data_IF_670199173790
#
_entry.id   IF_670199173790
#
_cell.length_a   1.000
_cell.length_b   1.000
_cell.length_c   1.000
_cell.angle_alpha   90.00
_cell.angle_beta   90.00
_cell.angle_gamma   90.00
#
_symmetry.space_group_name_H-M   'P 1'
#
loop_
_entity.id
_entity.type
_entity.pdbx_description
1 polymer ?
#
# COMPACT_ATOMS: atom_id res chain seq x y z
N UNK A 1 -67.73 30.08 46.80
CA UNK A 1 -67.25 30.02 45.74
C UNK A 1 -66.45 30.67 45.41
N UNK A 2 -65.38 29.70 44.87
CA UNK A 2 -63.93 29.93 44.18
C UNK A 2 -63.49 28.86 43.76
N UNK A 3 -63.61 28.62 42.60
CA UNK A 3 -62.93 27.04 41.62
C UNK A 3 -61.50 27.80 41.47
N UNK A 4 -60.34 26.75 41.27
CA UNK A 4 -59.09 27.06 40.56
C UNK A 4 -58.66 25.33 40.51
N UNK A 5 -58.71 25.30 38.70
CA UNK A 5 -58.13 24.24 38.28
C UNK A 5 -57.11 23.31 38.68
N UNK A 6 -56.95 22.33 38.62
CA UNK A 6 -55.75 21.70 38.71
C UNK A 6 -55.35 21.27 37.08
N UNK A 7 -54.27 21.81 36.44
CA UNK A 7 -53.83 21.04 35.02
C UNK A 7 -52.65 20.66 35.18
N UNK A 8 -52.28 19.44 34.94
CA UNK A 8 -51.14 18.31 34.98
C UNK A 8 -50.70 18.81 33.83
N UNK A 9 -49.25 18.30 34.19
CA UNK A 9 -48.21 18.85 32.94
C UNK A 9 -47.83 17.12 33.17
N UNK A 10 -47.99 17.01 31.15
CA UNK A 10 -47.46 15.78 30.86
C UNK A 10 -46.06 16.46 30.49
N UNK A 11 -44.74 15.72 30.78
CA UNK A 11 -43.86 15.72 30.30
C UNK A 11 -43.44 14.86 28.91
N UNK A 12 -43.09 15.62 27.70
CA UNK A 12 -42.94 15.31 26.71
C UNK A 12 -41.15 14.67 26.29
N UNK A 13 -41.78 13.48 26.44
CA UNK A 13 -39.68 12.76 26.24
C UNK A 13 -38.91 13.46 24.68
N UNK A 14 -38.37 14.57 24.94
CA UNK A 14 -37.58 14.65 23.48
C UNK A 14 -36.29 13.64 23.49
N UNK A 15 -37.11 12.82 22.49
CA UNK A 15 -36.14 11.91 21.34
C UNK A 15 -35.13 13.21 20.62
N UNK A 16 -33.85 13.52 21.00
CA UNK A 16 -32.68 13.61 20.38
C UNK A 16 -32.42 12.70 19.48
N UNK A 17 -32.83 13.25 18.28
CA UNK A 17 -32.70 12.38 17.24
C UNK A 17 -30.55 12.31 17.00
N UNK A 18 -29.93 11.23 16.94
CA UNK A 18 -28.65 11.40 16.24
C UNK A 18 -28.59 11.80 14.77
N UNK A 19 -28.35 12.75 14.44
CA UNK A 19 -28.01 13.09 12.95
C UNK A 19 -26.51 13.13 13.06
N UNK A 20 -26.23 11.54 12.51
CA UNK A 20 -24.77 10.94 11.72
C UNK A 20 -24.22 12.15 11.26
N UNK A 21 -23.04 13.01 11.50
CA UNK A 21 -22.42 13.52 10.73
C UNK A 21 -22.32 12.82 9.43
N UNK A 22 -22.13 13.37 8.02
CA UNK A 22 -21.72 12.83 6.67
C UNK A 22 -20.22 12.34 7.16
N UNK A 23 -20.41 10.97 6.92
CA UNK A 23 -18.35 10.32 6.59
C UNK A 23 -18.03 10.74 5.55
N UNK A 24 -17.17 12.32 5.59
CA UNK A 24 -16.58 12.54 4.36
C UNK A 24 -15.84 11.91 3.84
N UNK A 25 -16.55 11.33 2.27
CA UNK A 25 -15.90 10.70 1.30
C UNK A 25 -14.40 11.31 1.18
N UNK A 26 -13.63 10.10 0.98
CA UNK A 26 -12.57 10.72 0.33
C UNK A 26 -12.36 11.63 -1.45
N UNK A 27 -11.64 11.79 -1.74
CA UNK A 27 -11.48 13.08 -2.70
C UNK A 27 -10.71 13.02 -3.49
N UNK A 28 -10.50 12.59 -4.77
CA UNK A 28 -9.22 12.27 -5.50
C UNK A 28 -8.32 13.48 -5.75
N UNK A 29 -7.17 13.39 -5.53
CA UNK A 29 -6.33 14.37 -5.72
C UNK A 29 -6.21 15.06 -4.59
N UNK A 30 -6.75 14.41 -3.46
CA UNK A 30 -6.77 14.96 -2.35
C UNK A 30 -5.97 14.28 -1.23
N UNK A 31 -4.24 14.63 -1.06
CA UNK A 31 -3.52 12.95 -0.22
C UNK A 31 -2.33 14.18 0.24
N UNK A 32 -2.00 13.99 0.70
CA UNK A 32 -0.26 14.32 1.54
C UNK A 32 1.05 13.77 0.55
N UNK A 33 0.85 12.59 0.26
CA UNK A 33 2.23 11.92 -0.28
C UNK A 33 2.11 10.28 -0.72
N UNK A 34 2.98 9.75 -1.41
CA UNK A 34 2.98 8.64 -1.75
C UNK A 34 3.28 7.64 -0.88
N UNK A 35 3.25 5.77 -0.76
CA UNK A 35 3.38 5.04 -0.56
C UNK A 35 3.98 3.91 -1.85
N UNK A 36 5.56 3.84 -2.12
CA UNK A 36 5.51 2.58 -2.86
C UNK A 36 5.55 1.40 -2.25
N UNK A 37 4.88 0.67 -2.53
CA UNK A 37 4.73 -0.90 -1.95
C UNK A 37 5.94 -1.53 -2.79
N UNK A 38 6.78 -2.27 -2.43
CA UNK A 38 7.48 -3.22 -3.00
C UNK A 38 7.47 -4.60 -1.79
N UNK A 39 6.57 -5.38 -3.22
CA UNK A 39 6.77 -7.25 -2.34
C UNK A 39 7.33 -7.72 -2.61
N UNK A 40 7.85 -8.74 -2.00
CA UNK A 40 8.79 -9.84 -1.87
C UNK A 40 8.26 -11.01 -2.48
N UNK A 41 8.36 -10.79 -3.35
CA UNK A 41 7.34 -12.15 -4.93
C UNK A 41 7.67 -13.89 -3.95
N UNK A 42 8.84 -14.16 -3.50
CA UNK A 42 9.31 -15.01 -3.34
C UNK A 42 8.37 -16.04 -1.82
N UNK A 43 8.21 -14.82 -0.76
CA UNK A 43 7.27 -15.23 0.16
C UNK A 43 5.72 -15.37 -0.08
N UNK A 44 5.05 -14.51 -0.96
CA UNK A 44 4.01 -14.43 -1.36
C UNK A 44 3.79 -15.69 -2.49
N UNK A 45 4.79 -15.97 -3.23
CA UNK A 45 4.77 -17.02 -3.87
C UNK A 45 4.43 -18.49 -3.20
N UNK A 46 5.30 -18.27 -1.90
CA UNK A 46 5.71 -19.48 -1.43
C UNK A 46 4.51 -19.78 0.14
N UNK A 47 4.09 -18.86 0.23
CA UNK A 47 2.64 -18.63 1.01
C UNK A 47 1.05 -18.94 0.49
N UNK A 48 1.15 -18.93 -0.37
CA UNK A 48 -0.04 -18.61 -1.15
C UNK A 48 -0.17 -19.96 -1.47
N UNK A 49 0.89 -20.63 -1.84
CA UNK A 49 0.97 -21.98 -2.44
C UNK A 49 -0.02 -22.23 -3.72
N UNK A 50 -0.87 -23.37 -3.82
CA UNK A 50 -1.27 -23.23 -5.39
C UNK A 50 -2.26 -22.43 -5.41
N UNK A 51 -2.72 -21.39 -4.21
CA UNK A 51 -3.59 -20.34 -5.09
C UNK A 51 -2.80 -19.13 -5.39
N UNK A 52 -1.36 -18.95 -5.24
CA UNK A 52 -1.32 -17.92 -5.87
C UNK A 52 -1.26 -17.29 -7.36
N UNK A 53 -0.86 -16.05 -7.88
CA UNK A 53 -0.83 -16.41 -9.06
C UNK A 53 -0.15 -16.71 -10.27
N UNK A 54 -0.11 -17.61 -11.13
CA UNK A 54 0.54 -18.49 -11.83
C UNK A 54 1.71 -17.48 -12.67
N UNK A 55 0.95 -16.56 -13.42
CA UNK A 55 2.14 -15.63 -13.71
C UNK A 55 3.33 -14.80 -13.14
N UNK A 56 2.81 -14.93 -11.67
CA UNK A 56 4.23 -14.34 -10.68
C UNK A 56 4.73 -15.31 -10.13
N UNK A 57 4.54 -16.88 -10.12
CA UNK A 57 5.04 -17.89 -9.27
C UNK A 57 5.37 -19.22 -10.48
N UNK A 58 4.65 -18.97 -11.50
CA UNK A 58 5.29 -20.04 -12.27
C UNK A 58 5.32 -19.96 -13.14
N UNK A 59 7.11 -19.27 -13.55
CA UNK A 59 7.96 -18.58 -14.03
C UNK A 59 9.00 -19.09 -14.11
N UNK A 60 9.58 -19.31 -15.65
CA UNK A 60 11.05 -19.35 -15.95
C UNK A 60 12.47 -18.92 -15.43
N UNK A 61 12.18 -17.48 -14.80
CA UNK A 61 12.54 -16.38 -14.24
C UNK A 61 11.94 -15.82 -12.89
N UNK A 62 11.94 -16.25 -11.82
CA UNK A 62 11.47 -16.28 -10.62
C UNK A 62 11.27 -14.44 -10.51
N UNK A 63 10.39 -13.46 -9.92
CA UNK A 63 10.22 -12.32 -9.81
C UNK A 63 11.02 -12.34 -8.11
N UNK A 64 11.16 -11.28 -7.36
CA UNK A 64 11.81 -10.86 -6.42
C UNK A 64 11.07 -9.81 -6.14
N UNK A 65 11.76 -8.30 -5.92
CA UNK A 65 10.78 -7.29 -5.69
C UNK A 65 9.99 -7.01 -6.52
N UNK A 66 8.66 -6.93 -6.18
CA UNK A 66 7.76 -6.68 -7.63
C UNK A 66 6.89 -5.12 -7.18
N UNK A 67 6.06 -4.45 -7.71
CA UNK A 67 5.39 -3.62 -7.46
C UNK A 67 3.98 -4.00 -6.77
N UNK A 68 3.57 -3.93 -5.26
CA UNK A 68 2.10 -4.12 -4.98
C UNK A 68 1.57 -3.03 -5.62
N UNK A 69 1.79 -1.64 -5.35
CA UNK A 69 0.93 -0.69 -5.44
C UNK A 69 2.19 0.64 -5.13
N UNK A 70 1.25 2.36 -5.85
CA UNK A 70 1.51 3.19 -5.57
C UNK A 70 0.52 3.90 -4.49
N UNK A 71 0.70 4.50 -3.62
CA UNK A 71 -0.47 4.28 -3.20
C UNK A 71 -0.84 5.85 -2.01
N UNK A 72 -1.82 6.42 -2.70
CA UNK A 72 -2.36 8.13 -2.11
C UNK A 72 -2.36 7.92 -0.62
N UNK A 73 -1.63 8.56 0.61
CA UNK A 73 -1.58 8.84 1.76
C UNK A 73 -1.84 9.93 2.45
N UNK A 74 -2.30 9.97 3.27
CA UNK A 74 -2.83 11.71 4.35
C UNK A 74 -1.50 11.08 5.53
N UNK A 75 -1.25 12.14 5.97
CA UNK A 75 -0.30 12.07 7.19
C UNK A 75 -1.05 10.63 8.36
N UNK A 76 -1.89 10.68 7.72
CA UNK A 76 -2.73 9.82 9.02
C UNK A 76 -3.69 8.89 8.22
N UNK A 77 -3.56 7.27 8.38
CA UNK A 77 -4.49 6.90 7.40
C UNK A 77 -4.43 7.11 5.52
N UNK A 78 -5.13 6.61 4.95
CA UNK A 78 -5.12 6.71 3.62
C UNK A 78 -6.51 7.36 3.24
N UNK A 79 -6.61 7.64 1.52
CA UNK A 79 -8.00 7.52 0.95
C UNK A 79 -7.96 6.50 0.33
N UNK A 80 -9.02 5.85 0.03
CA UNK A 80 -9.16 4.35 -0.83
C UNK A 80 -10.78 4.71 -1.81
N UNK A 81 -11.01 4.27 -2.66
CA UNK A 81 -11.92 3.66 -3.52
C UNK A 81 -12.81 5.32 -4.08
N UNK A 82 -12.25 6.04 -4.11
CA UNK A 82 -12.31 7.22 -4.59
C UNK A 82 -13.51 7.25 -5.84
N UNK A 83 -14.46 8.26 -5.76
CA UNK A 83 -15.59 8.25 -6.47
C UNK A 83 -15.04 9.14 -7.46
N UNK A 84 -15.92 9.29 -8.67
CA UNK A 84 -15.63 10.16 -9.50
C UNK A 84 -14.85 9.78 -11.20
N UNK A 85 -13.66 9.08 -10.80
CA UNK A 85 -12.98 8.34 -12.14
C UNK A 85 -13.48 6.86 -12.50
N UNK A 86 -13.47 6.51 -13.24
CA UNK A 86 -13.50 4.86 -14.36
C UNK A 86 -12.83 4.12 -13.16
N UNK A 87 -13.73 3.08 -12.88
CA UNK A 87 -13.45 1.99 -11.88
C UNK A 87 -13.01 0.83 -12.94
N UNK A 88 -13.32 0.56 -14.32
CA UNK A 88 -12.80 -0.34 -15.33
C UNK A 88 -11.48 0.39 -16.22
N UNK A 89 -10.74 -0.15 -16.50
CA UNK A 89 -9.31 0.36 -17.22
C UNK A 89 -9.06 -0.71 -18.33
N UNK A 90 -8.39 -0.08 -19.25
CA UNK A 90 -7.81 -0.47 -20.43
C UNK A 90 -6.94 -1.72 -20.14
N UNK A 91 -7.36 -3.21 -21.01
CA UNK A 91 -6.62 -4.42 -20.13
C UNK A 91 -4.97 -3.80 -20.39
N UNK A 92 -4.87 -3.57 -21.78
CA UNK A 92 -3.44 -2.56 -22.19
C UNK A 92 -2.13 -2.30 -21.02
N UNK A 93 -3.17 -1.13 -20.03
CA UNK A 93 -2.22 -0.53 -18.99
C UNK A 93 -2.10 -2.09 -18.09
N UNK A 94 -2.71 -3.15 -18.00
CA UNK A 94 -1.90 -4.38 -16.77
C UNK A 94 -0.97 -5.15 -17.69
N UNK A 95 -1.42 -5.45 -18.95
CA UNK A 95 -0.23 -5.91 -19.75
C UNK A 95 1.24 -4.83 -19.72
N UNK A 96 0.80 -3.90 -19.82
CA UNK A 96 1.92 -2.68 -20.07
C UNK A 96 2.60 -2.49 -18.31
N UNK A 97 2.01 -3.47 -17.59
CA UNK A 97 3.08 -3.67 -15.76
C UNK A 97 3.26 -4.72 -15.88
N UNK A 98 3.13 -5.79 -16.48
CA UNK A 98 3.55 -7.26 -16.34
C UNK A 98 4.87 -7.27 -15.42
N UNK A 99 6.23 -6.70 -15.94
CA UNK A 99 7.48 -7.13 -15.97
C UNK A 99 7.50 -6.48 -14.54
N UNK A 100 7.08 -5.49 -13.58
CA UNK A 100 7.09 -4.87 -12.37
C UNK A 100 5.78 -5.12 -11.54
N UNK A 101 4.90 -6.18 -12.09
CA UNK A 101 3.18 -6.21 -11.44
C UNK A 101 2.88 -7.44 -12.24
N UNK A 102 3.02 -8.36 -11.65
CA UNK A 102 3.34 -10.04 -12.70
C UNK A 102 1.77 -10.33 -12.26
N UNK A 103 0.49 -9.50 -12.33
CA UNK A 103 -0.77 -9.87 -12.13
C UNK A 103 -1.87 -8.94 -12.27
N UNK A 104 -2.53 -9.79 -13.57
CA UNK A 104 -3.78 -8.31 -13.88
C UNK A 104 -4.78 -7.93 -12.98
N UNK A 105 -5.04 -8.92 -11.88
CA UNK A 105 -6.20 -8.48 -11.05
C UNK A 105 -5.58 -7.86 -10.11
N UNK A 106 -4.55 -7.94 -9.76
CA UNK A 106 -3.59 -7.09 -8.53
C UNK A 106 -4.07 -5.10 -9.16
N UNK A 107 -3.14 -5.28 -10.68
CA UNK A 107 -3.39 -4.02 -11.80
C UNK A 107 -4.43 -3.62 -11.47
N UNK A 108 -5.81 -4.28 -11.87
CA UNK A 108 -7.24 -3.79 -11.76
C UNK A 108 -7.51 -3.70 -9.71
N UNK A 109 -7.60 -4.46 -9.01
CA UNK A 109 -7.24 -3.92 -7.60
C UNK A 109 -7.02 -2.24 -7.15
N UNK A 110 -5.28 -2.51 -7.66
CA UNK A 110 -5.01 -1.40 -7.42
C UNK A 110 -5.45 -0.02 -7.78
N UNK A 111 -5.74 -0.13 -8.70
CA UNK A 111 -6.60 0.86 -9.75
C UNK A 111 -7.61 1.50 -8.94
N UNK A 112 -8.93 0.16 -8.50
CA UNK A 112 -10.01 0.81 -7.99
C UNK A 112 -9.80 1.44 -6.37
N UNK A 113 -8.56 0.43 -5.73
CA UNK A 113 -8.20 1.14 -4.56
C UNK A 113 -7.61 2.21 -4.09
N UNK A 114 -6.56 2.45 -4.79
CA UNK A 114 -5.36 3.73 -4.34
C UNK A 114 -5.56 4.81 -5.82
N UNK A 115 -5.27 4.24 -7.08
CA UNK A 115 -5.56 4.73 -8.31
C UNK A 115 -6.74 5.56 -8.32
N UNK A 116 -7.64 5.21 -8.06
CA UNK A 116 -8.99 6.46 -7.94
C UNK A 116 -8.25 7.40 -7.42
N UNK A 117 -7.92 7.50 -6.46
CA UNK A 117 -7.75 8.41 -4.80
C UNK A 117 -6.52 9.47 -5.51
N UNK A 118 -5.96 9.08 -6.40
CA UNK A 118 -4.61 9.78 -7.10
C UNK A 118 -5.34 11.43 -7.91
N UNK A 119 -5.46 11.62 -8.43
CA UNK A 119 -6.31 11.96 -9.20
C UNK A 119 -6.06 12.22 -10.41
N UNK A 120 -5.20 11.31 -10.58
CA UNK A 120 -4.91 11.24 -12.16
C UNK A 120 -5.53 10.47 -13.50
N UNK A 121 -5.67 10.48 -14.39
CA UNK A 121 -6.07 9.21 -15.13
C UNK A 121 -5.70 7.85 -15.12
N UNK A 122 -5.55 6.54 -15.47
CA UNK A 122 -5.27 5.27 -15.24
C UNK A 122 -4.06 5.14 -15.70
N UNK A 123 -3.74 5.91 -17.11
CA UNK A 123 -2.63 5.80 -17.60
C UNK A 123 -1.19 6.44 -16.69
N UNK A 124 -1.36 7.36 -16.57
CA UNK A 124 -0.98 8.67 -15.77
C UNK A 124 -0.45 7.96 -14.53
N UNK A 125 -1.30 7.66 -13.95
CA UNK A 125 -1.47 6.35 -12.73
C UNK A 125 -0.04 5.64 -12.83
N UNK A 126 -0.74 4.42 -13.77
CA UNK A 126 0.71 3.24 -13.53
C UNK A 126 2.17 4.29 -14.47
N UNK A 127 2.13 5.17 -15.06
CA UNK A 127 3.19 5.42 -15.51
C UNK A 127 4.25 5.80 -14.35
N UNK A 128 3.48 6.60 -13.74
CA UNK A 128 3.94 7.26 -12.20
C UNK A 128 4.60 6.15 -11.92
N UNK A 129 3.12 5.50 -11.15
CA UNK A 129 4.00 3.89 -10.70
C UNK A 129 5.19 3.00 -11.09
N UNK A 130 5.23 3.56 -12.33
CA UNK A 130 6.65 2.85 -12.67
C UNK A 130 8.24 3.55 -12.94
N UNK A 131 7.62 4.98 -13.13
CA UNK A 131 8.51 5.93 -12.39
C UNK A 131 9.21 5.92 -10.75
N UNK A 132 8.59 5.35 -9.89
CA UNK A 132 8.37 5.36 -8.65
C UNK A 132 9.24 3.98 -8.85
N UNK A 133 9.17 3.01 -9.24
CA UNK A 133 9.89 1.55 -9.09
C UNK A 133 10.99 1.48 -9.72
N UNK A 134 11.41 2.96 -10.96
CA UNK A 134 12.88 2.71 -11.73
C UNK A 134 12.93 3.73 -10.64
N UNK A 135 12.84 4.73 -9.81
CA UNK A 135 13.42 5.93 -8.76
C UNK A 135 14.04 4.96 -8.13
N UNK A 136 13.83 3.45 -7.49
CA UNK A 136 14.51 2.60 -6.43
C UNK A 136 15.30 1.75 -6.86
N UNK A 137 16.98 1.59 -6.77
CA UNK A 137 17.69 0.74 -6.52
C UNK A 137 17.42 -0.03 -5.41
N UNK A 138 17.35 -1.43 -5.85
CA UNK A 138 17.62 -2.46 -5.20
C UNK A 138 18.31 -2.91 -4.72
N UNK A 139 18.61 -2.95 -3.56
CA UNK A 139 20.04 -3.53 -2.46
C UNK A 139 20.64 -4.82 -3.47
N UNK A 140 22.01 -4.66 -3.71
CA UNK A 140 22.71 -5.95 -4.43
C UNK A 140 21.86 -7.69 -4.09
N UNK A 141 22.50 -7.39 -2.63
CA UNK A 141 21.69 -8.69 -1.71
C UNK A 141 20.75 -9.19 -2.14
N UNK A 142 19.92 -8.43 -2.75
CA UNK A 142 18.14 -8.76 -3.30
C UNK A 142 18.25 -9.04 -4.58
N UNK A 143 19.07 -9.09 -4.94
CA UNK A 143 18.70 -9.37 -7.12
C UNK A 143 19.60 -10.55 -6.91
N UNK A 144 20.85 -10.72 -5.73
CA UNK A 144 21.99 -11.85 -6.40
C UNK A 144 21.27 -13.34 -5.68
N UNK A 145 20.53 -12.93 -4.26
CA UNK A 145 19.91 -13.89 -3.32
C UNK A 145 19.21 -15.56 -4.19
N UNK A 146 20.32 -16.59 -4.00
CA UNK A 146 19.63 -17.73 -4.54
C UNK A 146 19.76 -19.08 -3.52
N UNK A 147 19.80 -18.35 -1.96
CA UNK A 147 19.77 -19.53 -1.10
C UNK A 147 19.14 -18.46 0.45
N UNK A 148 18.42 -19.55 0.70
CA UNK A 148 17.28 -18.71 2.11
C UNK A 148 18.09 -18.08 3.42
N UNK A 149 18.09 -16.90 3.06
CA UNK A 149 18.79 -14.98 4.26
C UNK A 149 17.73 -15.55 5.15
N UNK A 150 18.31 -14.80 6.39
CA UNK A 150 18.04 -14.29 7.28
C UNK A 150 18.66 -12.84 7.61
N UNK A 151 17.47 -11.62 7.89
CA UNK A 151 17.84 -10.73 7.90
C UNK A 151 17.09 -9.93 9.63
N UNK A 152 17.70 -8.53 9.97
CA UNK A 152 16.43 -7.88 10.89
C UNK A 152 15.88 -6.62 9.74
N UNK A 153 14.79 -6.75 10.40
CA UNK A 153 14.28 -5.85 9.90
C UNK A 153 15.18 -4.42 9.30
N UNK A 154 15.42 -3.77 10.25
CA UNK A 154 16.56 -2.71 10.08
C UNK A 154 17.69 -2.60 9.78
N UNK A 155 17.96 -4.56 9.27
CA UNK A 155 19.50 -4.11 8.68
C UNK A 155 18.96 -4.23 6.70
N UNK A 156 17.38 -4.91 6.52
CA UNK A 156 17.01 -4.60 5.25
C UNK A 156 16.91 -2.88 4.59
N UNK A 157 15.96 -2.35 5.89
CA UNK A 157 16.06 -0.95 5.96
C UNK A 157 17.52 -0.02 5.50
N UNK A 158 18.18 -0.60 6.40
CA UNK A 158 20.08 -0.05 6.17
C UNK A 158 20.12 -0.51 4.68
N UNK A 159 20.29 -1.21 4.50
CA UNK A 159 20.56 -1.93 2.79
C UNK A 159 19.82 -0.86 1.86
N UNK A 160 18.62 -0.79 1.58
CA UNK A 160 18.08 0.27 1.13
C UNK A 160 18.36 1.87 1.06
N UNK A 161 18.41 2.75 2.10
CA UNK A 161 18.86 3.18 2.44
C UNK A 161 20.66 3.51 1.54
N UNK A 162 21.37 2.81 2.03
CA UNK A 162 22.86 2.70 1.66
C UNK A 162 22.72 2.73 -0.39
N UNK A 163 21.54 2.00 -0.41
CA UNK A 163 21.48 2.02 -2.06
C UNK A 163 20.98 3.43 -2.74
N UNK A 164 19.68 3.82 -1.57
CA UNK A 164 19.21 5.22 -2.49
C UNK A 164 19.30 6.31 -1.70
N UNK A 165 20.43 7.13 -1.80
CA UNK A 165 21.20 8.07 -1.23
C UNK A 165 19.83 9.62 -1.40
N UNK A 166 19.41 10.05 0.40
CA UNK A 166 18.40 10.90 0.27
C UNK A 166 17.11 10.31 0.83
N UNK A 167 17.18 9.10 1.10
CA UNK A 167 16.12 7.83 1.63
C UNK A 167 16.46 8.25 3.31
N UNK A 168 16.00 8.82 3.83
CA UNK A 168 15.76 8.14 5.56
C UNK A 168 15.57 7.42 6.25
N UNK A 169 15.89 7.13 7.34
CA UNK A 169 15.41 6.55 8.48
C UNK A 169 13.80 6.31 8.44
N UNK A 170 13.02 7.45 8.98
CA UNK A 170 11.42 7.80 8.69
C UNK A 170 11.17 7.58 7.35
N UNK A 171 11.86 7.23 6.28
CA UNK A 171 11.07 7.29 5.19
C UNK A 171 11.04 6.12 4.64
N UNK A 172 10.95 4.90 4.93
CA UNK A 172 10.69 3.72 4.40
C UNK A 172 10.23 2.51 5.76
N UNK A 173 9.75 1.54 5.72
CA UNK A 173 9.50 0.44 6.33
C UNK A 173 9.37 -0.77 5.66
N UNK A 174 10.08 -1.86 6.54
CA UNK A 174 9.96 -3.32 6.17
C UNK A 174 9.05 -3.71 6.69
N UNK A 175 8.09 -4.08 5.97
CA UNK A 175 7.16 -5.79 6.70
C UNK A 175 7.63 -6.94 6.72
N UNK A 176 6.61 -7.70 7.40
CA UNK A 176 7.16 -9.08 7.16
C UNK A 176 5.42 -10.05 7.88
N UNK A 177 5.26 -10.77 7.07
CA UNK A 177 4.28 -11.83 7.77
C UNK A 177 4.63 -13.49 7.78
N UNK A 178 4.31 -14.01 8.89
CA UNK A 178 4.90 -15.16 9.40
C UNK A 178 6.31 -15.33 9.31
N UNK A 179 6.79 -14.33 10.35
CA UNK A 179 8.13 -14.17 10.21
C UNK A 179 9.09 -14.33 8.94
N UNK A 180 8.54 -13.83 7.47
CA UNK A 180 9.36 -14.17 6.48
C UNK A 180 8.70 -12.00 5.86
N UNK A 181 9.72 -11.77 5.36
CA UNK A 181 10.23 -10.71 4.16
C UNK A 181 8.64 -10.39 3.82
N UNK A 182 8.04 -9.60 3.91
CA UNK A 182 6.84 -9.21 3.01
C UNK A 182 6.64 -8.62 2.03
N UNK A 183 7.33 -6.72 2.50
CA UNK A 183 7.14 -6.38 1.56
C UNK A 183 8.74 -4.91 2.36
N UNK A 184 8.87 -4.23 1.49
CA UNK A 184 9.48 -2.76 1.71
C UNK A 184 8.76 -1.79 1.14
N UNK A 185 8.26 -1.01 2.36
CA UNK A 185 7.21 0.77 1.89
C UNK A 185 8.23 1.82 1.68
N UNK A 186 8.21 2.44 0.87
CA UNK A 186 8.69 3.58 0.80
C UNK A 186 8.20 4.72 0.58
N UNK A 187 8.32 6.01 1.85
CA UNK A 187 7.46 7.48 1.09
C UNK A 187 8.25 8.53 0.12
N UNK A 188 7.29 8.48 -0.33
CA UNK A 188 7.72 9.25 -2.01
C UNK A 188 6.86 10.86 -1.70
N UNK A 189 7.07 12.24 -2.20
CA UNK A 189 6.16 13.34 -2.35
C UNK A 189 5.63 12.59 -3.78
N UNK A 190 4.69 14.02 -3.62
CA UNK A 190 3.67 13.60 -5.10
C UNK A 190 4.79 13.46 -6.17
N UNK A 191 5.80 14.65 -6.10
CA UNK A 191 6.61 14.67 -7.17
C UNK A 191 8.22 13.45 -7.09
N UNK A 192 7.97 12.57 -6.24
CA UNK A 192 8.49 11.41 -6.15
C UNK A 192 9.87 11.32 -5.07
N UNK A 193 9.86 13.07 -4.74
CA UNK A 193 10.74 13.01 -3.75
C UNK A 193 11.15 11.86 -2.69
N UNK A 194 12.37 11.26 -2.16
CA UNK A 194 12.28 11.04 -0.95
C UNK A 194 11.70 12.01 -0.01
N UNK A 195 10.65 11.41 1.43
CA UNK A 195 10.43 12.41 2.01
C UNK A 195 9.78 10.95 3.68
N UNK A 196 10.00 11.71 4.65
CA UNK A 196 9.58 11.14 5.78
C UNK A 196 7.97 10.83 5.79
N UNK A 197 7.85 9.81 6.74
CA UNK A 197 6.27 9.16 7.20
C UNK A 197 6.14 8.29 8.23
N UNK A 198 6.02 9.10 9.58
CA UNK A 198 6.09 8.39 11.04
C UNK A 198 5.24 7.56 11.02
N UNK A 199 4.31 7.29 10.29
CA UNK A 199 2.91 5.92 10.27
C UNK A 199 3.07 5.11 9.70
N UNK A 200 3.62 5.26 9.12
CA UNK A 200 4.36 3.74 7.81
C UNK A 200 5.53 3.38 8.35
N UNK A 201 6.55 4.31 9.26
CA UNK A 201 7.92 3.81 9.56
C UNK A 201 7.65 2.99 10.81
N UNK A 202 6.19 3.29 11.78
CA UNK A 202 6.18 2.82 12.56
C UNK A 202 5.29 1.33 12.77
N UNK A 203 4.57 1.42 11.37
CA UNK A 203 3.96 0.34 11.46
C UNK A 203 4.49 -0.91 10.88
N UNK A 204 6.26 -0.74 10.52
CA UNK A 204 7.02 -1.66 10.46
C UNK A 204 7.17 -3.14 10.98
N UNK A 205 7.73 -4.31 10.87
CA UNK A 205 8.06 -5.36 11.29
C UNK A 205 8.84 -5.52 12.66
N UNK A 206 8.33 -5.44 13.80
CA UNK A 206 9.45 -5.69 14.80
C UNK A 206 10.37 -6.68 15.19
N UNK A 207 10.06 -7.75 14.58
CA UNK A 207 10.76 -9.01 14.74
C UNK A 207 12.61 -8.67 14.77
N UNK A 208 13.10 -9.19 15.80
CA UNK A 208 14.64 -9.44 15.80
C UNK A 208 15.10 -9.42 14.72
N UNK A 209 14.40 -10.94 13.81
CA UNK A 209 14.88 -11.34 12.71
C UNK A 209 13.48 -11.77 11.80
N UNK A 210 13.86 -11.69 10.82
CA UNK A 210 13.23 -12.71 9.85
C UNK A 210 13.59 -13.61 8.72
N UNK A 211 13.06 -14.18 8.27
CA UNK A 211 13.56 -15.02 6.76
C UNK A 211 13.14 -14.69 6.05
N UNK A 212 14.29 -14.64 4.93
CA UNK A 212 14.37 -14.17 3.47
C UNK A 212 14.30 -15.54 2.53
N UNK A 213 13.06 -15.77 2.33
CA UNK A 213 13.11 -16.88 0.69
C UNK A 213 13.58 -16.39 -0.13
N UNK A 214 14.40 -17.66 -0.70
CA UNK A 214 15.03 -17.23 -2.22
C UNK A 214 14.17 -17.61 -3.18
N UNK A 215 14.25 -16.73 -4.06
CA UNK A 215 13.51 -16.42 -5.24
C UNK A 215 13.10 -17.57 -6.02
N UNK A 216 12.33 -18.21 -6.23
CA UNK A 216 11.59 -20.02 -6.78
C UNK A 216 10.88 -20.22 -7.38
N UNK A 217 10.87 -20.84 -8.58
CA UNK A 217 9.51 -21.24 -9.26
C UNK A 217 8.62 -22.20 -7.92
N UNK A 218 7.18 -21.99 -8.46
CA UNK A 218 6.89 -23.63 -7.49
C UNK A 218 6.76 -25.03 -8.34
#
# INVERSE_FOLDING_TARGET
MALLRRIGRLSACLLAGLLGLPAWADEPGRFDFYVLALSWSPTYCKQEGADANPHQCDVSKPFRFVVHGLWPQYERGFPESCHGAPQRIDRQIAVSMEDIMPSHNLVFHEWRKHGTCSGLTPENYFALTREAYDKITIPGAFRTLDKRGKAAPDTVEKAFRLANPGLTEEGLAVTCDRGELEEVRICLTRDLEFRSCREVDRSGCRAGSMSVPPPGAR
#
